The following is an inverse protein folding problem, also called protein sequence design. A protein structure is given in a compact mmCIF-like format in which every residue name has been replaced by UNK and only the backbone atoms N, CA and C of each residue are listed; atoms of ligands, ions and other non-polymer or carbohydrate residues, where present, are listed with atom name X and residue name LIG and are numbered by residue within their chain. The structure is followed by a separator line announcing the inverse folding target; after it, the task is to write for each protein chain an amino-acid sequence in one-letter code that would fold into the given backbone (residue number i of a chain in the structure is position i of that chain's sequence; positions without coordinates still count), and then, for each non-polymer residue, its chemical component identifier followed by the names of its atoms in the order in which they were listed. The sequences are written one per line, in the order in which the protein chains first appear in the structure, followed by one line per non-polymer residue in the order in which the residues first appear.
data_IF_126238776473
#
_entry.id   IF_126238776473
#
_cell.length_a   1.000
_cell.length_b   1.000
_cell.length_c   1.000
_cell.angle_alpha   90.00
_cell.angle_beta   90.00
_cell.angle_gamma   90.00
#
_symmetry.space_group_name_H-M   'P 1'
#
loop_
_entity.id
_entity.type
_entity.pdbx_description
1 polymer ?
#
# COMPACT_ATOMS: atom_id res chain seq x y z
N UNK A 1 -0.69 7.01 12.49
CA UNK A 1 0.52 7.35 10.86
C UNK A 1 -0.96 7.50 10.33
N UNK A 2 -1.77 8.78 9.36
CA UNK A 2 -3.06 8.63 8.10
C UNK A 2 -2.12 8.11 6.98
N UNK A 3 -3.31 7.07 6.54
CA UNK A 3 -3.00 6.28 5.40
C UNK A 3 -2.56 7.14 4.20
N UNK A 4 -3.05 8.53 4.00
CA UNK A 4 -2.41 9.61 2.81
C UNK A 4 -0.95 9.77 3.42
N UNK A 5 -0.50 10.01 4.22
CA UNK A 5 1.17 10.35 4.81
C UNK A 5 1.91 8.77 4.15
N UNK A 6 1.43 7.25 3.81
CA UNK A 6 2.03 6.84 3.27
C UNK A 6 2.11 6.94 1.93
N UNK A 7 1.30 7.52 1.01
CA UNK A 7 1.25 7.63 -0.09
C UNK A 7 2.02 9.18 -0.21
N UNK A 8 2.12 10.88 0.50
CA UNK A 8 2.96 11.52 0.40
C UNK A 8 4.44 10.83 0.88
N UNK A 9 4.90 10.32 0.98
CA UNK A 9 6.46 9.37 1.72
C UNK A 9 6.70 8.17 0.60
N UNK A 10 5.57 7.77 -0.91
CA UNK A 10 5.87 6.81 -1.27
C UNK A 10 7.05 6.90 -1.99
N UNK A 11 8.27 7.61 -1.95
CA UNK A 11 9.23 7.60 -2.51
C UNK A 11 10.23 7.52 -1.38
N UNK A 12 10.24 8.54 -0.45
CA UNK A 12 11.10 8.39 0.66
C UNK A 12 11.76 6.95 0.90
N UNK A 13 12.85 6.56 0.84
CA UNK A 13 13.47 5.27 1.28
C UNK A 13 14.30 5.74 2.27
N UNK A 14 14.29 6.58 2.61
CA UNK A 14 15.37 6.67 3.85
C UNK A 14 15.38 7.21 5.36
N UNK A 15 13.43 7.33 5.68
CA UNK A 15 13.21 7.17 6.70
C UNK A 15 13.16 5.89 7.38
N UNK A 16 12.93 6.10 8.95
CA UNK A 16 12.33 5.05 9.18
C UNK A 16 11.14 4.44 9.59
N UNK A 17 10.68 3.10 10.10
CA UNK A 17 8.77 3.29 9.95
C UNK A 17 8.65 2.11 10.99
N UNK A 18 7.75 1.32 11.90
CA UNK A 18 7.39 0.72 12.80
C UNK A 18 6.75 -0.58 11.38
N UNK A 19 7.06 -2.12 12.01
CA UNK A 19 6.02 -2.69 11.84
C UNK A 19 4.71 -2.85 11.44
N UNK A 20 4.27 -2.20 12.75
CA UNK A 20 2.83 -2.05 12.88
C UNK A 20 2.74 -1.21 11.52
N UNK A 21 3.05 0.37 11.53
CA UNK A 21 2.53 1.02 10.22
C UNK A 21 2.65 0.40 8.97
N UNK A 22 3.38 -0.39 8.63
CA UNK A 22 3.56 -1.43 7.36
C UNK A 22 2.60 -2.31 7.78
N UNK A 23 1.94 -3.30 8.58
CA UNK A 23 0.79 -3.83 8.73
C UNK A 23 -0.40 -2.98 8.58
N UNK A 24 -1.02 -1.75 9.19
CA UNK A 24 -1.54 -1.21 8.95
C UNK A 24 -2.02 -0.48 7.46
N UNK A 25 -1.05 -0.07 6.52
CA UNK A 25 -0.56 0.34 5.41
C UNK A 25 -1.19 -1.15 4.03
N UNK A 26 -1.06 -2.40 4.78
CA UNK A 26 -1.25 -3.57 4.40
C UNK A 26 -2.59 -3.87 3.98
N UNK A 27 -2.96 -3.48 5.67
CA UNK A 27 -4.79 -3.49 5.61
C UNK A 27 -5.33 -2.82 5.03
N UNK A 28 -4.94 -1.52 5.26
CA UNK A 28 -6.02 -0.46 3.98
C UNK A 28 -5.88 -0.68 2.56
N UNK A 29 -4.55 -0.68 2.05
CA UNK A 29 -4.66 -1.41 1.21
C UNK A 29 -5.52 -2.37 0.63
N UNK A 30 -5.45 -3.92 1.27
CA UNK A 30 -6.69 -4.69 1.28
C UNK A 30 -7.81 -4.49 1.08
N UNK A 31 -8.35 -3.29 1.98
CA UNK A 31 -9.46 -3.07 2.31
C UNK A 31 -9.82 -2.15 0.92
N UNK A 32 -9.01 -1.36 0.68
CA UNK A 32 -9.50 -0.53 -0.90
C UNK A 32 -9.51 -0.92 -1.70
N UNK A 33 -9.05 -2.40 -2.07
CA UNK A 33 -8.62 -3.65 -3.27
C UNK A 33 -10.18 -4.52 -3.34
N UNK A 34 -10.49 -4.45 -1.92
CA UNK A 34 -11.84 -5.38 -1.95
C UNK A 34 -12.88 -4.57 -2.22
N UNK A 35 -12.97 -3.57 -1.94
CA UNK A 35 -13.81 -2.50 -1.99
C UNK A 35 -14.51 -2.23 -3.72
N UNK A 36 -13.25 -1.91 -4.69
CA UNK A 36 -13.37 -2.33 -5.67
C UNK A 36 -13.56 -3.25 -6.45
N UNK A 37 -13.13 -4.54 -5.96
CA UNK A 37 -14.07 -5.90 -6.35
C UNK A 37 -15.36 -5.79 -6.42
N UNK A 38 -16.35 -5.49 -4.79
CA UNK A 38 -17.15 -5.59 -4.69
C UNK A 38 -18.12 -4.12 -5.31
N UNK A 39 -17.16 -3.60 -6.13
CA UNK A 39 -17.66 -2.12 -6.91
C UNK A 39 -18.07 -3.09 -8.51
N UNK A 40 -17.38 -4.15 -8.80
CA UNK A 40 -17.06 -4.35 -9.44
C UNK A 40 -18.49 -5.80 -10.26
N UNK A 41 -19.59 -6.00 -8.74
CA UNK A 41 -20.34 -6.81 -8.92
C UNK A 41 -21.48 -5.73 -9.22
N UNK A 42 -21.63 -4.36 -8.85
CA UNK A 42 -22.65 -3.68 -9.31
C UNK A 42 -22.68 -2.76 -10.03
N UNK A 43 -21.75 -3.34 -11.09
CA UNK A 43 -21.56 -2.54 -12.31
C UNK A 43 -22.18 -3.36 -13.64
N UNK A 44 -22.80 -2.88 -14.70
CA UNK A 44 -23.38 -3.39 -15.50
C UNK A 44 -22.05 -4.40 -16.51
N UNK A 45 -22.38 -5.31 -17.27
CA UNK A 45 -21.44 -6.12 -17.39
C UNK A 45 -20.79 -5.25 -18.51
N UNK A 46 -21.12 -4.29 -19.78
CA UNK A 46 -20.52 -3.64 -20.83
C UNK A 46 -19.54 -2.86 -19.54
N UNK A 47 -19.01 -2.45 -18.47
CA UNK A 47 -18.42 -1.94 -17.56
C UNK A 47 -17.41 -2.55 -17.02
N UNK A 48 -17.43 -3.76 -16.77
CA UNK A 48 -17.01 -5.22 -15.91
C UNK A 48 -15.09 -4.52 -16.00
N UNK A 49 -15.05 -4.74 -17.46
CA UNK A 49 -13.66 -4.48 -18.30
C UNK A 49 -12.85 -2.98 -17.74
N UNK A 50 -13.49 -2.37 -17.71
CA UNK A 50 -12.92 -1.14 -17.22
C UNK A 50 -12.86 -0.76 -15.82
N UNK A 51 -14.07 -1.44 -14.56
CA UNK A 51 -13.27 -1.49 -13.24
C UNK A 51 -12.24 -2.70 -13.55
N UNK A 52 -12.20 -3.65 -14.10
CA UNK A 52 -11.46 -4.62 -13.88
C UNK A 52 -9.82 -3.71 -13.97
N UNK A 53 -9.70 -2.75 -15.17
CA UNK A 53 -8.38 -1.97 -15.66
C UNK A 53 -8.22 -1.29 -14.56
N UNK A 54 -9.09 -0.58 -13.71
CA UNK A 54 -9.25 0.73 -12.48
C UNK A 54 -8.55 -0.27 -11.05
N UNK A 55 -9.06 -1.21 -10.96
CA UNK A 55 -8.67 -2.43 -9.89
C UNK A 55 -6.68 -2.82 -10.55
N UNK A 56 -6.29 -3.48 -11.34
CA UNK A 56 -5.36 -3.06 -11.52
C UNK A 56 -4.43 -2.12 -11.46
N UNK A 57 -4.66 -0.67 -12.44
CA UNK A 57 -4.10 0.65 -12.24
C UNK A 57 -3.64 0.87 -10.73
N UNK A 58 -4.63 0.24 -9.64
CA UNK A 58 -4.89 0.49 -8.35
C UNK A 58 -3.98 0.05 -7.90
N UNK A 59 -3.70 -1.39 -7.82
CA UNK A 59 -2.81 -2.54 -7.64
C UNK A 59 -1.43 -1.96 -7.56
N UNK A 60 -1.15 -1.60 -8.98
CA UNK A 60 0.01 -1.38 -9.28
C UNK A 60 0.44 0.03 -8.66
N UNK A 61 0.01 0.86 -8.12
CA UNK A 61 -0.01 2.32 -7.73
C UNK A 61 0.36 1.87 -5.94
N UNK A 62 -0.21 1.29 -5.54
CA UNK A 62 -0.20 0.52 -4.19
C UNK A 62 1.09 0.00 -4.49
N UNK A 63 1.83 -0.45 -4.83
CA UNK A 63 3.46 -1.18 -5.12
C UNK A 63 4.52 -0.26 -4.48
N UNK A 64 3.83 0.75 -4.92
CA UNK A 64 5.20 1.88 -4.85
C UNK A 64 5.35 2.45 -3.17
N UNK A 65 4.47 2.72 -2.74
CA UNK A 65 4.41 3.04 -0.84
C UNK A 65 4.53 2.09 -0.11
N UNK A 66 3.82 0.43 -0.76
CA UNK A 66 4.57 -0.34 0.05
C UNK A 66 5.86 -1.05 0.22
N UNK A 67 6.24 -1.17 -0.90
CA UNK A 67 7.93 -1.05 -1.24
C UNK A 67 8.96 -0.60 -0.41
N UNK A 68 8.27 0.84 -0.64
CA UNK A 68 8.95 2.28 0.20
C UNK A 68 9.24 1.91 1.66
N UNK A 69 7.80 1.33 2.35
CA UNK A 69 7.82 1.16 3.49
C UNK A 69 8.11 -0.18 4.19
N UNK A 70 8.36 -1.03 3.22
CA UNK A 70 8.98 -2.34 3.61
C UNK A 70 10.86 -1.74 3.52
N UNK A 71 11.50 -1.29 2.90
CA UNK A 71 12.20 -0.90 3.10
C UNK A 71 12.71 0.03 3.93
N UNK A 72 11.90 1.06 4.04
CA UNK A 72 11.96 1.77 5.84
C UNK A 72 12.05 0.70 7.39
N UNK A 73 10.99 -0.02 7.02
CA UNK A 73 11.40 -1.70 8.01
C UNK A 73 12.52 -2.07 8.18
N UNK A 74 13.01 -2.19 7.10
CA UNK A 74 14.23 -3.13 7.25
C UNK A 74 15.24 -2.24 7.79
N UNK A 75 15.44 -0.91 7.35
CA UNK A 75 16.68 -0.36 8.01
C UNK A 75 16.20 0.36 9.64
N UNK A 76 14.71 -0.07 9.72
CA UNK A 76 15.01 0.55 11.19
C UNK A 76 15.20 -0.85 11.84
N UNK A 77 15.53 -1.86 11.40
CA UNK A 77 16.26 -2.87 12.13
C UNK A 77 17.88 -2.93 11.72
N UNK A 78 18.17 -3.16 10.98
CA UNK A 78 19.32 -2.90 10.44
C UNK A 78 20.30 -1.83 11.82
N UNK A 79 19.31 -0.53 11.44
CA UNK A 79 20.16 0.46 12.55
C UNK A 79 19.95 -0.06 13.82
N UNK A 80 18.67 -0.70 14.61
CA UNK A 80 18.52 -1.36 15.72
C UNK A 80 19.67 -2.19 16.08
N UNK A 81 19.52 -3.53 15.35
CA UNK A 81 20.92 -4.45 15.38
C UNK A 81 22.47 -4.04 15.29
N UNK A 82 22.86 -2.26 14.87
CA UNK A 82 24.31 -1.79 15.14
C UNK A 82 24.39 -0.59 15.99
N UNK A 83 23.44 -0.63 17.21
CA UNK A 83 23.54 -0.14 18.19
C UNK A 83 23.26 -1.14 19.34
N UNK A 84 22.97 -2.60 19.28
CA UNK A 84 23.50 -3.38 20.33
C UNK A 84 24.91 -3.99 20.15
#
# INVERSE_FOLDING_TARGET
MTYINFWKRAFDFKGTAKVIDFITCLFVNFFIALCIMISGFLVPFTWENAVVNLYYIVLLLMLVPTVSMFVRVIRTFVRKSHSE
#
